data_IF_084732295136
#
_entry.id   IF_084732295136
#
_cell.length_a   1.000
_cell.length_b   1.000
_cell.length_c   1.000
_cell.angle_alpha   90.00
_cell.angle_beta   90.00
_cell.angle_gamma   90.00
#
_symmetry.space_group_name_H-M   'P 1'
#
loop_
_entity.id
_entity.type
_entity.pdbx_description
1 polymer ?
#
# COMPACT_ATOMS: atom_id res chain seq x y z
N UNK A 1 -0.44 -6.16 14.74
CA UNK A 1 -1.01 -7.97 14.56
C UNK A 1 -1.87 -7.55 13.28
N UNK A 2 -1.21 -8.40 11.75
CA UNK A 2 -2.26 -8.21 10.68
C UNK A 2 -3.20 -8.92 10.37
N UNK A 3 -4.83 -8.42 10.05
CA UNK A 3 -5.66 -9.12 9.52
C UNK A 3 -5.81 -8.48 7.91
N UNK A 4 -6.00 -10.28 7.24
CA UNK A 4 -6.37 -10.14 5.84
C UNK A 4 -7.85 -10.61 5.75
N UNK A 5 -8.63 -9.11 4.78
CA UNK A 5 -10.08 -9.33 4.87
C UNK A 5 -9.95 -9.58 3.30
N UNK A 6 -10.53 -10.30 2.37
CA UNK A 6 -10.75 -10.35 1.29
C UNK A 6 -11.27 -9.47 0.33
N UNK A 7 -11.92 -8.12 0.74
CA UNK A 7 -12.81 -6.90 0.65
C UNK A 7 -11.41 -5.77 -0.08
N UNK A 8 -11.98 -5.48 -1.26
CA UNK A 8 -10.91 -4.79 -1.67
C UNK A 8 -10.91 -3.20 -1.26
N UNK A 9 -9.89 -2.06 -0.58
CA UNK A 9 -10.72 -0.99 -0.14
C UNK A 9 -11.07 -0.12 -0.94
N UNK A 10 -11.57 -0.11 -2.94
CA UNK A 10 -11.85 -0.04 -3.41
C UNK A 10 -12.47 -0.68 -4.24
N UNK A 11 -13.60 -0.55 -4.75
CA UNK A 11 -14.14 -1.23 -6.62
C UNK A 11 -12.82 -1.02 -7.45
N UNK A 12 -12.14 -2.01 -7.99
CA UNK A 12 -10.92 -1.78 -8.55
C UNK A 12 -11.17 -2.79 -10.18
N UNK A 13 -12.75 -2.56 -10.46
CA UNK A 13 -12.47 -3.65 -11.45
C UNK A 13 -12.70 -2.77 -12.94
N UNK A 14 -11.57 -3.26 -14.24
CA UNK A 14 -11.74 -3.14 -14.88
C UNK A 14 -13.03 -3.21 -16.33
N UNK A 15 -13.44 -2.13 -17.14
CA UNK A 15 -14.47 -2.84 -17.75
C UNK A 15 -13.82 -3.59 -19.21
N UNK A 16 -12.69 -3.05 -19.44
CA UNK A 16 -11.95 -4.38 -20.54
C UNK A 16 -10.36 -4.60 -20.20
N UNK A 17 -10.13 -5.94 -20.57
CA UNK A 17 -8.17 -6.33 -20.62
C UNK A 17 -7.69 -5.19 -21.55
N UNK A 18 -7.03 -3.86 -20.89
CA UNK A 18 -5.56 -4.28 -21.70
C UNK A 18 -4.40 -4.08 -20.66
N UNK A 19 -3.61 -4.50 -22.32
CA UNK A 19 -2.39 -4.92 -21.42
C UNK A 19 -1.42 -3.84 -21.25
N UNK A 20 -1.77 -2.59 -22.13
CA UNK A 20 -0.89 -1.70 -22.02
C UNK A 20 -0.93 -0.91 -21.04
N UNK A 21 -2.02 -0.92 -20.57
CA UNK A 21 -2.59 -0.19 -18.84
C UNK A 21 -1.91 -1.06 -17.76
N UNK A 22 -1.98 -2.43 -17.75
CA UNK A 22 -1.88 -3.00 -16.77
C UNK A 22 -0.29 -3.38 -16.97
N UNK A 23 0.67 -2.46 -17.88
CA UNK A 23 2.16 -2.69 -17.94
C UNK A 23 2.33 -1.25 -16.90
N UNK A 24 1.66 -0.11 -17.31
CA UNK A 24 1.88 1.40 -16.46
C UNK A 24 1.25 1.08 -15.02
N UNK A 25 0.29 0.37 -14.77
CA UNK A 25 -0.15 -0.71 -13.20
C UNK A 25 1.19 -0.76 -12.52
N UNK A 26 1.85 -1.75 -13.39
CA UNK A 26 2.75 -2.83 -12.58
C UNK A 26 3.76 -1.71 -12.31
N UNK A 27 4.04 -0.11 -12.48
CA UNK A 27 4.75 0.76 -12.04
C UNK A 27 4.29 1.81 -11.35
N UNK A 28 3.17 1.48 -10.81
CA UNK A 28 2.11 2.45 -9.47
C UNK A 28 2.11 1.24 -8.33
N UNK A 29 2.40 -0.32 -8.55
CA UNK A 29 2.37 -0.46 -7.67
C UNK A 29 3.71 -1.35 -7.51
N UNK A 30 4.51 -1.81 -8.24
CA UNK A 30 5.85 -2.50 -7.98
C UNK A 30 6.85 -1.42 -8.29
N UNK A 31 6.85 -0.25 -8.87
CA UNK A 31 7.78 1.07 -9.06
C UNK A 31 8.65 1.38 -8.16
N UNK A 32 9.92 2.06 -8.83
CA UNK A 32 10.57 3.01 -7.65
C UNK A 32 9.39 3.53 -6.58
N UNK A 33 8.36 4.40 -7.10
CA UNK A 33 7.44 5.12 -6.27
C UNK A 33 6.12 4.49 -6.30
N UNK A 34 6.14 3.14 -6.33
CA UNK A 34 5.25 2.35 -6.40
C UNK A 34 4.61 2.32 -4.86
N UNK A 35 3.41 1.71 -4.61
CA UNK A 35 2.44 1.74 -3.64
C UNK A 35 3.30 1.12 -2.32
N UNK A 36 4.06 -0.67 -3.02
CA UNK A 36 4.71 -0.99 -2.19
C UNK A 36 5.99 -0.49 -1.57
N UNK A 37 6.78 0.06 -2.50
CA UNK A 37 7.90 0.91 -1.87
C UNK A 37 7.62 1.58 -0.36
N UNK A 38 6.32 2.51 -1.35
CA UNK A 38 5.67 3.69 0.12
C UNK A 38 5.18 3.12 1.67
N UNK A 39 4.70 1.59 1.37
CA UNK A 39 4.28 0.64 2.26
C UNK A 39 5.30 0.23 3.25
N UNK A 40 6.01 -0.56 2.34
CA UNK A 40 7.15 -0.73 3.01
C UNK A 40 8.29 0.15 3.79
N UNK A 41 8.30 1.27 3.15
CA UNK A 41 9.07 2.61 4.05
C UNK A 41 8.47 3.08 5.52
N UNK A 42 7.31 3.32 5.20
CA UNK A 42 6.11 3.51 6.46
C UNK A 42 6.40 2.44 7.34
N UNK A 43 6.39 1.37 7.24
CA UNK A 43 6.19 0.43 8.22
C UNK A 43 7.57 0.28 8.34
N UNK A 44 9.15 -0.03 7.82
CA UNK A 44 10.20 -0.25 8.44
C UNK A 44 10.37 1.44 9.74
N UNK A 45 9.84 2.39 8.87
CA UNK A 45 9.74 3.57 9.63
C UNK A 45 9.30 3.39 11.56
N UNK A 46 7.88 3.06 11.04
CA UNK A 46 6.86 2.84 12.30
C UNK A 46 7.42 1.89 13.41
N UNK A 47 7.75 0.86 12.61
CA UNK A 47 8.84 -0.55 13.76
C UNK A 47 9.83 0.47 14.30
N UNK A 48 10.80 1.21 13.86
CA UNK A 48 12.06 1.84 14.07
C UNK A 48 11.52 3.09 14.85
N UNK A 49 10.43 3.40 14.90
CA UNK A 49 10.14 4.69 15.56
C UNK A 49 10.87 4.51 17.39
N UNK A 50 11.55 5.10 17.69
CA UNK A 50 11.82 5.53 19.32
C UNK A 50 10.97 6.43 19.88
N UNK A 51 9.99 7.54 18.59
CA UNK A 51 9.52 8.46 19.33
C UNK A 51 8.53 8.29 19.89
N UNK A 52 7.83 9.52 20.10
CA UNK A 52 6.03 9.48 20.30
C UNK A 52 4.67 8.81 19.70
N UNK A 53 4.55 7.45 20.49
CA UNK A 53 3.78 6.96 20.39
C UNK A 53 2.48 7.12 19.23
N UNK A 54 2.12 8.57 19.21
CA UNK A 54 1.38 9.35 18.13
C UNK A 54 1.74 9.09 16.58
N UNK A 55 3.26 9.29 16.13
CA UNK A 55 3.33 9.13 15.08
C UNK A 55 3.81 8.02 14.65
N UNK A 56 4.04 6.96 15.85
CA UNK A 56 4.45 5.38 15.49
C UNK A 56 2.80 4.85 14.64
N UNK A 57 2.13 5.45 15.48
CA UNK A 57 0.24 5.00 15.24
C UNK A 57 -0.09 5.44 14.15
N UNK A 58 0.38 6.65 13.48
CA UNK A 58 -0.21 7.43 12.29
C UNK A 58 0.76 6.53 11.41
N UNK A 59 2.29 6.41 11.18
CA UNK A 59 2.99 5.80 10.14
C UNK A 59 2.68 4.71 9.90
N UNK A 60 2.30 3.46 10.80
CA UNK A 60 1.65 2.12 11.07
C UNK A 60 0.42 2.66 10.18
N UNK A 61 -0.41 2.91 10.61
CA UNK A 61 -1.91 3.21 9.52
C UNK A 61 -1.82 3.70 8.53
N UNK A 62 -1.08 4.50 8.14
CA UNK A 62 -0.15 4.70 6.56
C UNK A 62 0.28 3.70 5.72
N UNK A 63 0.74 2.79 6.65
CA UNK A 63 1.67 1.24 5.76
C UNK A 63 0.27 0.76 5.86
N UNK A 64 -0.65 0.47 6.80
CA UNK A 64 -1.80 -0.28 6.41
C UNK A 64 -2.53 0.03 4.80
N UNK A 65 -2.80 1.31 5.41
CA UNK A 65 -3.45 1.86 4.09
C UNK A 65 -2.77 1.71 2.82
N UNK A 66 -1.97 1.68 1.87
CA UNK A 66 -1.18 1.56 1.51
C UNK A 66 -0.81 0.07 0.88
N UNK A 67 -0.78 -0.90 1.84
CA UNK A 67 -0.86 -2.38 1.61
C UNK A 67 -2.03 -2.57 1.26
N UNK A 68 -3.01 -1.96 1.04
CA UNK A 68 -4.80 -2.30 0.44
C UNK A 68 -4.97 -1.45 -0.28
N UNK A 69 -4.53 -0.63 -1.15
CA UNK A 69 -4.42 -0.07 -2.16
C UNK A 69 -3.41 -0.74 -3.48
N UNK A 70 -2.63 -1.20 -3.12
CA UNK A 70 -2.00 -1.99 -3.77
C UNK A 70 -2.42 -3.41 -4.29
N UNK A 71 -3.55 -4.01 -3.83
CA UNK A 71 -4.55 -5.36 -4.09
C UNK A 71 -5.49 -4.54 -5.11
N UNK A 72 -5.80 -3.37 -4.94
CA UNK A 72 -6.88 -2.63 -6.10
C UNK A 72 -6.08 -2.43 -7.38
#
# INVERSE_FOLDING_TARGET
MFRHQKELQFEAKPDRPNPLIAKYLQELIGGQYGEMSVAMQYLFQGWSCRGEEKYKDMLMDIAQKNWGMSKC
#
